data_IF_312873201392
#
_entry.id   IF_312873201392
#
_cell.length_a   1.000
_cell.length_b   1.000
_cell.length_c   1.000
_cell.angle_alpha   90.00
_cell.angle_beta   90.00
_cell.angle_gamma   90.00
#
_symmetry.space_group_name_H-M   'P 1'
#
loop_
_entity.id
_entity.type
_entity.pdbx_description
1 polymer ?
#
# COMPACT_ATOMS: atom_id res chain seq x y z
N UNK A 1 47.22 -8.41 37.50
CA UNK A 1 48.41 -7.44 38.30
C UNK A 1 48.72 -6.77 36.60
N UNK A 2 48.46 -5.95 36.90
CA UNK A 2 49.00 -4.10 36.99
C UNK A 2 48.58 -3.87 35.35
N UNK A 3 47.63 -2.61 34.85
CA UNK A 3 47.67 -1.24 35.45
C UNK A 3 46.43 -0.76 34.65
N UNK A 4 45.52 -0.57 34.45
CA UNK A 4 44.84 0.98 33.97
C UNK A 4 45.08 2.06 34.21
N UNK A 5 46.15 3.05 33.75
CA UNK A 5 46.00 4.68 33.96
C UNK A 5 45.28 5.40 33.04
N UNK A 6 44.45 6.55 33.55
CA UNK A 6 44.11 7.42 33.19
C UNK A 6 44.56 8.42 32.33
N UNK A 7 43.90 8.88 31.40
CA UNK A 7 44.08 10.17 30.82
C UNK A 7 43.08 10.92 30.40
N UNK A 8 42.25 11.52 31.25
CA UNK A 8 41.48 13.09 31.34
C UNK A 8 42.25 13.80 30.34
N UNK A 9 41.84 14.11 30.01
CA UNK A 9 42.00 15.75 29.30
C UNK A 9 40.88 16.52 29.06
N UNK A 10 40.71 17.30 29.82
CA UNK A 10 39.78 18.85 30.04
C UNK A 10 39.71 19.22 28.62
N UNK A 11 38.74 19.73 27.63
CA UNK A 11 38.78 20.61 26.75
C UNK A 11 37.77 21.45 27.39
N UNK A 12 37.90 23.26 27.74
CA UNK A 12 37.52 24.64 28.23
C UNK A 12 37.01 24.78 26.39
N UNK A 13 36.42 25.26 26.51
CA UNK A 13 35.43 26.22 25.27
C UNK A 13 34.02 26.08 25.33
N UNK A 14 33.41 26.77 26.29
CA UNK A 14 31.93 27.14 26.15
C UNK A 14 31.78 28.25 25.50
N UNK A 15 31.43 28.59 24.20
CA UNK A 15 31.22 30.01 23.89
C UNK A 15 29.49 29.77 24.21
N UNK A 16 28.52 30.61 24.70
CA UNK A 16 27.18 31.10 25.39
C UNK A 16 27.00 31.91 24.15
N UNK A 17 26.30 31.03 22.66
CA UNK A 17 25.23 31.68 21.89
C UNK A 17 23.75 31.83 22.25
N UNK A 18 23.37 33.50 22.37
CA UNK A 18 22.24 34.12 22.85
C UNK A 18 21.30 33.41 22.11
N UNK A 19 20.25 33.74 22.85
CA UNK A 19 18.74 32.67 22.23
C UNK A 19 18.27 34.30 21.04
N UNK A 20 17.72 34.09 20.17
CA UNK A 20 16.87 34.69 19.44
C UNK A 20 15.87 34.93 20.36
N UNK A 21 15.38 36.90 20.06
CA UNK A 21 14.38 37.52 20.16
C UNK A 21 13.02 37.10 19.67
N UNK A 22 11.70 36.67 20.33
CA UNK A 22 10.45 36.10 19.94
C UNK A 22 10.12 37.65 18.68
N UNK A 23 9.98 37.37 17.39
CA UNK A 23 8.94 38.49 16.30
C UNK A 23 8.00 37.66 16.26
N UNK A 24 7.06 38.87 16.36
CA UNK A 24 5.50 38.77 16.35
C UNK A 24 4.83 38.57 15.13
N UNK A 25 3.27 38.01 15.72
CA UNK A 25 2.25 36.90 14.74
C UNK A 25 2.33 38.39 13.26
N UNK A 26 2.54 37.60 12.28
CA UNK A 26 2.00 38.40 11.03
C UNK A 26 0.94 37.24 10.50
N UNK A 27 -0.54 37.75 10.62
CA UNK A 27 -1.83 37.04 10.22
C UNK A 27 -1.00 36.66 8.57
N UNK A 28 -0.88 35.39 7.66
CA UNK A 28 -0.82 35.61 6.50
C UNK A 28 -2.15 35.11 6.51
N UNK A 29 -2.85 35.81 5.12
CA UNK A 29 -3.52 35.27 4.29
C UNK A 29 -3.90 34.69 3.22
N UNK A 30 -4.90 33.90 3.31
CA UNK A 30 -5.01 32.01 2.53
C UNK A 30 -4.51 32.60 1.44
N UNK A 31 -3.48 32.50 0.60
CA UNK A 31 -3.21 32.44 -0.51
C UNK A 31 -3.54 30.84 -1.22
N UNK A 32 -4.52 30.76 -2.04
CA UNK A 32 -4.99 29.60 -2.87
C UNK A 32 -4.15 28.36 -2.88
N UNK A 33 -4.95 27.02 -2.58
CA UNK A 33 -4.21 25.75 -2.79
C UNK A 33 -3.93 25.38 -4.17
N UNK A 34 -2.70 25.84 -4.63
CA UNK A 34 -2.23 24.95 -5.69
C UNK A 34 -2.72 23.75 -5.88
N UNK A 35 -3.63 23.90 -7.12
CA UNK A 35 -4.13 21.98 -7.29
C UNK A 35 -2.72 21.46 -7.96
N UNK A 36 -2.45 20.15 -6.78
CA UNK A 36 -1.70 19.41 -6.88
C UNK A 36 -1.90 18.61 -8.89
N UNK A 37 -1.39 18.70 -9.78
CA UNK A 37 -1.71 18.43 -10.98
C UNK A 37 -1.15 17.05 -11.11
N UNK A 38 -2.34 15.95 -10.43
CA UNK A 38 -2.03 14.77 -10.72
C UNK A 38 -2.10 14.67 -12.48
N UNK A 39 -1.47 13.39 -12.93
CA UNK A 39 -1.27 13.41 -14.12
C UNK A 39 -2.88 12.68 -14.23
N UNK A 40 -3.76 12.78 -13.59
CA UNK A 40 -5.20 12.27 -14.19
C UNK A 40 -6.25 13.15 -13.48
N UNK A 41 -6.99 13.68 -13.93
CA UNK A 41 -8.12 14.39 -13.47
C UNK A 41 -9.46 13.34 -12.60
N UNK A 42 -8.40 12.92 -11.33
CA UNK A 42 -9.40 12.42 -10.54
C UNK A 42 -10.51 12.62 -9.96
N UNK A 43 -12.31 11.79 -10.21
CA UNK A 43 -12.97 12.70 -9.96
C UNK A 43 -13.29 12.02 -8.58
N UNK A 44 -12.54 11.96 -7.50
CA UNK A 44 -12.24 11.54 -6.37
C UNK A 44 -11.40 13.20 -5.21
N UNK A 45 -12.04 12.87 -4.07
CA UNK A 45 -11.35 13.81 -2.55
C UNK A 45 -10.79 12.79 -2.39
N UNK A 46 -9.33 14.04 -2.43
CA UNK A 46 -8.11 13.51 -1.80
C UNK A 46 -8.06 14.57 0.10
N UNK A 47 -7.90 13.32 0.81
CA UNK A 47 -8.22 13.60 2.23
C UNK A 47 -7.27 13.27 2.83
N UNK A 48 -7.22 13.01 4.51
CA UNK A 48 -6.55 13.40 4.93
C UNK A 48 -6.54 12.39 6.54
N UNK A 49 -6.22 11.64 7.15
CA UNK A 49 -6.57 11.32 8.76
C UNK A 49 -4.95 11.16 9.01
N UNK A 50 -5.01 11.44 10.49
CA UNK A 50 -3.69 11.44 11.53
C UNK A 50 -3.84 9.75 11.93
N UNK A 51 -3.53 8.69 11.92
CA UNK A 51 -3.41 7.47 12.46
C UNK A 51 -1.91 7.15 13.63
N UNK A 52 -1.23 8.23 13.86
CA UNK A 52 -0.48 8.12 14.70
C UNK A 52 0.06 9.57 15.09
N UNK A 53 0.40 10.16 16.52
CA UNK A 53 1.40 11.18 16.57
C UNK A 53 2.22 12.13 15.20
N UNK A 54 1.46 13.01 14.69
CA UNK A 54 2.39 13.32 13.23
C UNK A 54 2.58 12.88 12.22
N UNK A 55 1.73 11.72 12.01
CA UNK A 55 1.78 10.56 10.80
C UNK A 55 0.36 10.64 10.47
N UNK A 56 0.17 11.66 9.33
CA UNK A 56 -1.07 11.74 8.36
C UNK A 56 -0.96 10.74 7.11
N UNK A 57 -2.12 9.65 6.97
CA UNK A 57 -1.91 9.18 5.80
C UNK A 57 -3.04 9.54 5.14
N UNK A 58 -3.01 9.84 3.64
CA UNK A 58 -3.62 10.61 2.66
C UNK A 58 -4.08 9.43 1.78
N UNK A 59 -5.65 9.83 1.43
CA UNK A 59 -6.65 8.68 0.77
C UNK A 59 -7.38 9.81 -0.28
N UNK A 60 -7.82 8.81 -1.29
CA UNK A 60 -8.28 9.34 -2.96
C UNK A 60 -10.12 8.65 -1.74
N UNK A 61 -11.26 9.02 -2.15
CA UNK A 61 -12.67 9.21 -1.77
C UNK A 61 -13.76 9.58 -2.46
N UNK A 62 -14.59 8.50 -2.88
CA UNK A 62 -15.58 8.48 -3.69
C UNK A 62 -16.64 7.68 -3.50
N UNK A 63 -17.70 8.29 -3.94
CA UNK A 63 -19.20 6.98 -3.57
C UNK A 63 -19.44 7.16 -2.60
N UNK A 64 -20.49 6.34 -2.03
CA UNK A 64 -21.36 6.21 -0.58
C UNK A 64 -21.89 4.70 -0.83
N UNK A 65 -21.95 4.14 0.45
CA UNK A 65 -22.40 2.97 0.69
C UNK A 65 -21.76 1.87 1.21
N UNK A 66 -21.23 0.84 1.04
CA UNK A 66 -20.15 -0.45 1.53
C UNK A 66 -19.19 -0.22 1.07
N UNK A 67 -18.36 -0.25 1.94
CA UNK A 67 -16.87 0.50 1.79
C UNK A 67 -16.17 -0.60 1.27
N UNK A 68 -15.54 -0.04 0.07
CA UNK A 68 -14.25 -1.03 -0.08
C UNK A 68 -12.78 0.21 -0.21
N UNK A 69 -11.91 -0.24 0.79
CA UNK A 69 -10.41 -0.21 1.06
C UNK A 69 -9.77 -0.59 0.46
N UNK A 70 -8.52 0.03 -0.74
CA UNK A 70 -7.77 -0.49 -1.52
C UNK A 70 -6.34 -0.17 -0.68
N UNK A 71 -5.66 -1.03 -1.06
CA UNK A 71 -4.20 -0.61 -0.90
C UNK A 71 -3.24 -1.12 -2.00
N UNK A 72 -1.98 -0.51 -2.22
CA UNK A 72 -1.63 -0.07 -3.61
C UNK A 72 -0.04 -1.35 -3.08
N UNK A 73 0.44 -1.63 -4.21
CA UNK A 73 1.43 -2.41 -4.02
C UNK A 73 2.62 -2.03 -3.63
N UNK A 74 3.54 -2.47 -3.11
CA UNK A 74 5.05 -1.90 -2.79
C UNK A 74 5.69 -0.58 -3.75
N UNK A 75 5.90 0.37 -3.37
CA UNK A 75 6.30 1.25 -4.39
C UNK A 75 5.24 2.19 -5.33
N UNK A 76 3.75 1.63 -4.90
CA UNK A 76 2.92 2.16 -5.78
C UNK A 76 2.17 2.83 -5.13
N UNK A 77 1.36 4.24 -5.66
CA UNK A 77 0.34 5.03 -4.68
C UNK A 77 -1.04 4.53 -5.11
N UNK A 78 -1.76 5.09 -4.36
CA UNK A 78 -3.25 4.81 -4.51
C UNK A 78 -4.04 5.37 -5.78
N UNK A 79 -3.64 6.64 -6.49
CA UNK A 79 -3.81 6.96 -7.50
C UNK A 79 -4.17 6.59 -8.61
N UNK A 80 -3.21 5.50 -8.51
CA UNK A 80 -3.01 4.48 -9.85
C UNK A 80 -4.53 3.43 -9.82
N UNK A 81 -5.46 3.66 -8.63
CA UNK A 81 -6.40 2.97 -8.79
C UNK A 81 -7.68 4.12 -9.08
N UNK A 82 -7.29 4.92 -10.40
CA UNK A 82 -8.66 5.73 -11.05
C UNK A 82 -9.58 4.88 -11.43
N UNK A 83 -9.34 3.77 -12.03
CA UNK A 83 -10.13 3.09 -12.81
C UNK A 83 -10.99 2.64 -11.58
N UNK A 84 -11.22 1.77 -10.58
CA UNK A 84 -11.85 1.12 -9.56
C UNK A 84 -12.30 2.47 -8.93
N UNK A 85 -11.82 3.29 -8.77
CA UNK A 85 -12.41 5.02 -8.10
C UNK A 85 -13.47 5.16 -8.80
N UNK A 86 -13.22 5.16 -10.05
CA UNK A 86 -14.39 5.93 -10.82
C UNK A 86 -15.18 5.16 -11.50
N UNK A 87 -14.93 3.70 -11.65
CA UNK A 87 -15.93 2.54 -11.66
C UNK A 87 -16.26 1.66 -10.86
N UNK A 88 -16.49 2.12 -10.15
CA UNK A 88 -16.92 1.11 -8.61
C UNK A 88 -17.81 2.39 -7.67
N UNK A 89 -18.02 3.69 -8.06
CA UNK A 89 -18.16 4.71 -7.18
C UNK A 89 -19.81 4.49 -7.06
N UNK A 90 -20.45 4.55 -8.18
CA UNK A 90 -22.16 3.88 -8.39
C UNK A 90 -22.67 2.93 -7.24
N UNK A 91 -21.85 2.55 -6.52
CA UNK A 91 -22.48 1.37 -6.06
C UNK A 91 -21.93 1.37 -4.51
N UNK A 92 -20.27 1.83 -4.47
CA UNK A 92 -19.22 2.16 -3.52
C UNK A 92 -19.11 2.75 -2.50
N UNK A 93 -18.67 2.71 -1.11
CA UNK A 93 -17.97 4.36 -1.20
C UNK A 93 -16.74 3.38 -1.34
N UNK A 94 -15.53 4.30 -2.71
CA UNK A 94 -14.22 3.54 -2.91
C UNK A 94 -13.49 4.78 -2.00
N UNK A 95 -12.42 4.30 -1.34
CA UNK A 95 -11.23 4.54 -0.61
C UNK A 95 -9.68 4.15 -1.19
N UNK A 96 -9.24 4.46 -1.69
CA UNK A 96 -7.64 4.04 -2.04
C UNK A 96 -6.99 4.93 -1.31
N UNK A 97 -6.20 3.89 -0.29
CA UNK A 97 -5.31 4.53 0.99
C UNK A 97 -3.62 4.78 0.23
N UNK A 98 -3.22 5.49 0.20
CA UNK A 98 -2.03 5.96 0.26
C UNK A 98 -1.14 5.31 1.83
N UNK A 99 -0.06 4.05 1.75
CA UNK A 99 0.46 4.06 3.04
C UNK A 99 1.06 5.12 3.61
N UNK A 100 1.75 4.48 4.75
CA UNK A 100 3.36 5.38 5.04
C UNK A 100 4.30 5.17 4.46
N UNK A 101 4.56 6.58 3.64
CA UNK A 101 5.43 6.77 2.70
C UNK A 101 5.21 6.93 1.55
N UNK A 102 4.16 6.23 1.09
CA UNK A 102 3.65 6.21 -0.46
C UNK A 102 2.86 7.32 -0.68
N UNK A 103 2.61 7.42 -1.92
CA UNK A 103 1.90 8.59 -2.71
C UNK A 103 1.50 10.33 -1.73
N UNK A 104 0.63 10.48 -1.65
CA UNK A 104 0.88 11.73 -1.00
C UNK A 104 0.50 11.68 0.67
N UNK A 105 0.65 10.58 1.21
CA UNK A 105 0.97 10.88 2.75
C UNK A 105 2.47 10.75 3.44
N UNK A 106 2.33 11.27 4.64
CA UNK A 106 3.51 11.35 5.31
C UNK A 106 4.81 10.66 4.94
N UNK A 107 5.91 10.96 4.89
CA UNK A 107 7.15 10.41 4.73
C UNK A 107 8.02 10.72 6.42
N UNK A 108 7.56 10.26 7.72
CA UNK A 108 8.42 10.23 8.84
C UNK A 108 9.80 8.88 8.20
N UNK A 109 10.84 9.29 9.15
CA UNK A 109 12.40 8.98 8.93
C UNK A 109 11.92 7.56 9.44
N UNK A 110 10.82 6.86 10.13
CA UNK A 110 10.89 5.53 11.00
C UNK A 110 9.75 4.83 10.33
N UNK A 111 9.97 3.46 10.58
CA UNK A 111 8.60 3.25 10.63
C UNK A 111 8.25 2.11 8.87
N UNK A 112 9.21 1.71 8.56
CA UNK A 112 8.94 0.95 7.15
C UNK A 112 9.18 -0.31 7.06
N UNK A 113 8.14 -0.81 8.24
CA UNK A 113 7.73 -2.59 7.85
C UNK A 113 6.81 -2.84 8.76
N UNK A 114 5.65 -3.54 8.02
CA UNK A 114 4.54 -4.19 7.79
C UNK A 114 4.23 -4.35 9.09
N UNK A 115 4.77 -4.34 10.02
CA UNK A 115 3.63 -4.31 11.52
C UNK A 115 3.63 -2.96 11.72
N UNK A 116 4.41 -1.66 11.22
CA UNK A 116 3.97 -0.29 11.51
C UNK A 116 3.23 0.02 10.75
N UNK A 117 2.83 -0.48 9.20
CA UNK A 117 1.91 -0.26 8.58
C UNK A 117 0.43 -0.70 8.73
N UNK A 118 0.50 -1.84 9.14
CA UNK A 118 -0.76 -2.71 9.88
C UNK A 118 -1.26 -1.89 10.81
N UNK A 119 -0.19 -1.19 11.67
CA UNK A 119 -1.04 -0.76 12.80
C UNK A 119 -1.42 1.05 12.05
N UNK A 120 -0.86 1.22 11.62
CA UNK A 120 -1.19 2.58 10.51
C UNK A 120 -2.59 2.45 10.11
N UNK A 121 -2.63 1.01 8.96
CA UNK A 121 -4.20 0.43 9.22
C UNK A 121 -5.28 0.75 10.31
N UNK A 122 -4.74 0.21 10.96
CA UNK A 122 -5.65 -0.07 11.94
C UNK A 122 -6.18 1.61 12.66
N UNK A 123 -5.56 2.01 12.88
CA UNK A 123 -5.30 3.50 13.10
C UNK A 123 -6.32 4.35 11.88
N UNK A 124 -6.05 4.17 10.97
CA UNK A 124 -7.31 4.40 9.87
C UNK A 124 -8.77 3.90 9.59
N UNK A 125 -8.68 2.73 10.01
CA UNK A 125 -9.88 2.29 10.21
C UNK A 125 -10.73 2.73 11.41
N UNK A 126 -10.07 2.89 12.63
CA UNK A 126 -10.72 3.73 13.56
C UNK A 126 -11.10 4.80 13.77
N UNK A 127 -10.06 6.07 12.69
CA UNK A 127 -10.23 7.14 12.68
C UNK A 127 -11.49 7.52 11.77
N UNK A 128 -11.73 7.18 10.85
CA UNK A 128 -12.77 7.12 10.09
C UNK A 128 -14.08 5.89 10.33
N UNK A 129 -14.01 5.28 11.25
CA UNK A 129 -15.18 3.96 11.99
C UNK A 129 -15.31 3.20 11.27
N UNK A 130 -14.49 2.67 10.55
CA UNK A 130 -14.77 2.14 9.58
C UNK A 130 -14.73 -0.10 10.24
N UNK A 131 -16.33 -0.22 9.87
CA UNK A 131 -16.41 -1.47 11.20
C UNK A 131 -16.94 -2.70 10.80
N UNK A 132 -16.87 -2.53 8.81
CA UNK A 132 -17.68 -3.74 7.86
C UNK A 132 -16.97 -3.33 6.43
N UNK A 133 -15.80 -3.16 6.31
CA UNK A 133 -15.21 -2.42 5.44
C UNK A 133 -14.65 -4.42 4.51
N UNK A 134 -14.80 -3.86 3.45
CA UNK A 134 -13.80 -4.91 2.46
C UNK A 134 -12.66 -4.14 1.98
N UNK A 135 -11.47 -4.81 2.46
CA UNK A 135 -10.32 -4.22 2.03
C UNK A 135 -9.57 -5.00 1.26
N UNK A 136 -9.06 -4.36 0.18
CA UNK A 136 -8.23 -4.97 -1.13
C UNK A 136 -6.81 -4.76 -0.98
N UNK A 137 -6.03 -5.93 -0.58
CA UNK A 137 -4.44 -5.71 -0.99
C UNK A 137 -4.26 -5.97 -2.41
N UNK A 138 -2.93 -5.47 -2.89
CA UNK A 138 -2.29 -5.87 -4.13
C UNK A 138 -1.13 -5.79 -3.62
N UNK A 139 -0.55 -6.75 -4.45
CA UNK A 139 0.97 -7.18 -3.68
C UNK A 139 1.83 -7.15 -2.31
N UNK A 140 2.01 -5.75 -2.16
CA UNK A 140 2.44 -5.50 -0.82
C UNK A 140 1.74 -4.97 0.26
N UNK A 141 0.20 -3.82 -0.18
CA UNK A 141 -1.03 -4.40 0.38
C UNK A 141 -1.37 -5.64 0.71
N UNK A 142 -0.96 -6.52 0.38
CA UNK A 142 -1.60 -7.85 1.27
C UNK A 142 -0.75 -8.52 2.24
N UNK A 143 0.38 -7.71 2.28
CA UNK A 143 1.40 -8.20 3.18
C UNK A 143 0.71 -7.20 4.94
N UNK A 144 0.28 -6.26 4.69
CA UNK A 144 -0.57 -5.53 5.56
C UNK A 144 -1.66 -5.65 5.82
N UNK A 145 -2.31 -6.31 4.90
CA UNK A 145 -3.71 -6.99 5.31
C UNK A 145 -3.08 -8.36 6.41
N UNK A 146 -2.68 -9.31 6.05
CA UNK A 146 -1.85 -9.98 6.60
C UNK A 146 -1.78 -9.96 7.79
N UNK A 147 -0.64 -9.18 8.38
CA UNK A 147 0.26 -8.62 9.16
C UNK A 147 -1.04 -7.51 10.40
N UNK A 148 -2.02 -7.21 9.98
CA UNK A 148 -3.03 -6.79 10.31
C UNK A 148 -3.97 -7.80 11.07
N UNK A 149 -3.58 -8.96 10.39
CA UNK A 149 -5.51 -10.08 10.78
C UNK A 149 -4.23 -10.55 12.25
N UNK A 150 -2.58 -10.49 11.81
CA UNK A 150 -1.98 -11.22 13.12
C UNK A 150 -2.07 -10.34 14.00
N UNK A 151 -1.94 -8.64 14.25
CA UNK A 151 -2.22 -8.11 15.65
C UNK A 151 -3.63 -8.01 15.60
N UNK A 152 -4.85 -7.62 15.17
CA UNK A 152 -5.89 -7.18 15.37
C UNK A 152 -6.86 -8.47 15.39
N UNK A 153 -6.76 -9.10 14.12
CA UNK A 153 -7.84 -10.32 13.75
C UNK A 153 -8.69 -9.49 13.01
N UNK A 154 -9.53 -9.70 12.47
CA UNK A 154 -10.77 -9.35 11.40
C UNK A 154 -11.97 -8.73 11.83
N UNK A 155 -12.37 -8.45 12.63
CA UNK A 155 -13.37 -7.85 13.15
C UNK A 155 -14.36 -6.71 13.09
N UNK A 156 -13.28 -5.76 12.33
CA UNK A 156 -13.36 -4.68 11.23
C UNK A 156 -13.66 -4.99 9.62
N UNK A 157 -13.22 -6.14 9.54
CA UNK A 157 -13.44 -6.49 8.03
C UNK A 157 -14.32 -7.23 7.67
N UNK A 158 -15.25 -6.66 6.71
CA UNK A 158 -15.98 -7.28 5.81
C UNK A 158 -15.90 -8.52 5.25
N UNK A 159 -14.91 -8.36 4.36
CA UNK A 159 -14.46 -9.37 3.25
C UNK A 159 -13.20 -8.91 3.30
N UNK A 160 -12.12 -10.07 2.28
CA UNK A 160 -10.46 -9.38 1.60
C UNK A 160 -10.25 -9.98 0.45
N UNK A 161 -9.58 -8.92 -0.63
CA UNK A 161 -9.53 -8.95 -1.65
C UNK A 161 -7.50 -9.19 -2.13
N UNK A 162 -7.23 -10.53 -2.07
CA UNK A 162 -5.89 -10.37 -2.68
C UNK A 162 -5.36 -10.26 -3.87
N UNK A 163 -5.22 -9.27 -4.41
CA UNK A 163 -4.66 -9.26 -5.54
C UNK A 163 -3.34 -9.17 -6.18
N UNK A 164 -3.16 -10.61 -6.98
CA UNK A 164 -1.66 -11.01 -7.34
C UNK A 164 -0.77 -10.60 -6.45
N UNK A 165 -0.61 -11.55 -4.93
CA UNK A 165 0.34 -11.53 -3.89
C UNK A 165 1.32 -12.71 -4.13
N UNK A 166 2.52 -12.62 -3.80
CA UNK A 166 3.58 -13.65 -3.62
C UNK A 166 3.71 -13.84 -1.61
N UNK A 167 2.93 -14.38 -0.97
CA UNK A 167 3.76 -14.63 0.62
C UNK A 167 4.88 -14.46 0.91
N UNK A 168 5.74 -15.27 0.46
CA UNK A 168 6.80 -15.08 0.66
C UNK A 168 7.79 -15.47 -0.77
N UNK A 169 8.66 -14.49 -1.26
CA UNK A 169 9.43 -13.93 -2.31
C UNK A 169 10.19 -15.01 -2.79
N UNK A 170 11.07 -15.42 -1.85
CA UNK A 170 12.21 -16.49 -1.85
C UNK A 170 11.71 -17.45 -1.76
N UNK A 171 10.53 -18.28 -1.25
CA UNK A 171 9.84 -19.36 -1.55
C UNK A 171 9.09 -19.47 -2.82
N UNK A 172 8.72 -18.60 -2.65
CA UNK A 172 7.21 -18.78 -4.20
C UNK A 172 8.64 -18.19 -5.91
N UNK A 173 9.83 -18.25 -5.05
CA UNK A 173 10.69 -18.33 -6.88
C UNK A 173 10.82 -17.29 -7.58
N UNK A 174 9.97 -15.72 -6.76
CA UNK A 174 10.28 -14.45 -6.97
C UNK A 174 11.43 -13.61 -7.53
N UNK A 175 12.22 -14.02 -6.61
CA UNK A 175 13.84 -13.64 -6.82
C UNK A 175 14.44 -14.11 -5.78
N UNK A 176 15.04 -14.95 -5.87
CA UNK A 176 16.61 -15.24 -5.68
C UNK A 176 17.46 -14.34 -4.25
N UNK A 177 18.34 -15.03 -3.13
CA UNK A 177 18.26 -14.23 -2.25
C UNK A 177 19.36 -13.01 -2.63
N UNK A 178 20.24 -13.79 -3.40
CA UNK A 178 21.08 -12.95 -3.84
C UNK A 178 20.95 -11.88 -5.09
N UNK A 179 19.75 -11.86 -5.74
CA UNK A 179 18.42 -11.20 -6.39
C UNK A 179 17.91 -9.94 -5.28
N UNK A 180 17.85 -10.37 -4.43
CA UNK A 180 17.02 -9.31 -3.65
C UNK A 180 17.75 -8.61 -3.03
N UNK A 181 18.98 -9.16 -2.24
CA UNK A 181 20.23 -8.58 -1.77
C UNK A 181 20.80 -7.00 -2.52
N UNK A 182 20.93 -7.70 -4.53
CA UNK A 182 21.35 -6.41 -5.17
C UNK A 182 20.36 -5.79 -5.34
N UNK A 183 19.07 -5.96 -5.31
CA UNK A 183 17.61 -4.78 -5.45
C UNK A 183 17.97 -3.31 -4.00
N UNK A 184 18.00 -4.19 -2.92
CA UNK A 184 17.90 -3.77 -1.89
C UNK A 184 19.12 -2.46 -2.24
N UNK A 185 20.41 -3.56 -2.35
CA UNK A 185 21.51 -2.00 -2.32
C UNK A 185 21.39 -1.17 -3.77
N UNK A 186 20.82 -1.58 -4.59
CA UNK A 186 20.45 -1.10 -6.15
C UNK A 186 19.52 0.49 -5.86
N UNK A 187 18.44 0.36 -5.08
CA UNK A 187 17.70 1.28 -4.26
C UNK A 187 17.85 2.21 -3.13
N UNK A 188 19.57 2.00 -2.82
CA UNK A 188 20.07 2.89 -1.99
C UNK A 188 21.51 3.18 -2.70
N UNK A 189 21.87 2.84 -4.07
CA UNK A 189 22.99 3.31 -5.37
C UNK A 189 22.68 4.73 -5.21
N UNK A 190 24.17 4.70 -5.86
CA UNK A 190 23.90 6.21 -6.82
C UNK A 190 23.02 6.84 -8.03
N UNK A 191 22.30 5.32 -8.61
CA UNK A 191 21.75 4.99 -9.65
C UNK A 191 20.45 4.41 -9.11
N UNK A 192 20.15 4.93 -8.29
CA UNK A 192 18.64 4.32 -7.88
C UNK A 192 17.46 4.99 -8.22
N UNK A 193 17.34 6.09 -8.46
CA UNK A 193 16.50 6.45 -9.93
C UNK A 193 16.10 5.96 -11.27
N UNK A 194 17.53 5.28 -11.60
CA UNK A 194 17.17 5.02 -12.95
C UNK A 194 16.99 3.43 -12.60
N UNK A 195 18.02 2.24 -11.39
CA UNK A 195 17.02 1.18 -11.10
C UNK A 195 15.62 1.06 -10.92
N UNK A 196 15.11 2.32 -10.06
CA UNK A 196 13.31 2.04 -9.86
C UNK A 196 12.74 2.16 -11.15
N UNK A 197 12.93 3.32 -12.28
CA UNK A 197 12.42 3.01 -13.39
C UNK A 197 12.70 1.58 -14.08
N UNK A 198 13.32 0.92 -14.17
CA UNK A 198 13.69 -0.84 -14.51
C UNK A 198 12.46 -1.14 -14.16
N UNK A 199 12.41 -1.65 -12.45
CA UNK A 199 11.91 -2.32 -11.95
C UNK A 199 10.22 -1.87 -11.95
N UNK A 200 9.81 -0.16 -11.69
CA UNK A 200 8.50 0.10 -12.38
C UNK A 200 8.06 -0.50 -13.28
N UNK A 201 8.58 -0.24 -14.64
CA UNK A 201 8.56 -1.00 -16.10
C UNK A 201 7.98 -2.60 -15.58
N UNK A 202 8.61 -3.51 -15.04
CA UNK A 202 7.90 -5.08 -14.82
C UNK A 202 6.71 -4.91 -13.96
N UNK A 203 6.15 -3.90 -13.75
CA UNK A 203 4.53 -3.56 -13.21
C UNK A 203 3.51 -4.29 -14.54
N UNK A 204 3.94 -3.67 -15.43
CA UNK A 204 3.37 -3.76 -16.85
C UNK A 204 3.55 -4.52 -17.86
N UNK A 205 2.77 -4.89 -18.84
CA UNK A 205 3.29 -5.80 -19.50
C UNK A 205 3.81 -4.65 -20.96
N UNK A 206 5.06 -5.87 -21.57
CA UNK A 206 5.82 -4.88 -22.46
C UNK A 206 5.47 -4.05 -23.52
N UNK A 207 3.79 -4.45 -24.00
CA UNK A 207 3.28 -3.72 -24.51
C UNK A 207 2.11 -2.48 -23.82
N UNK A 208 2.19 -2.22 -22.72
CA UNK A 208 1.85 -1.03 -21.86
C UNK A 208 2.36 -0.01 -22.74
N UNK A 209 1.17 0.45 -23.25
CA UNK A 209 1.17 2.34 -23.11
C UNK A 209 2.41 2.71 -22.23
N UNK A 210 3.34 3.82 -23.08
CA UNK A 210 4.34 4.58 -22.71
C UNK A 210 3.68 5.53 -21.51
N UNK A 211 2.63 6.02 -21.68
CA UNK A 211 1.88 7.18 -20.62
C UNK A 211 1.34 6.06 -19.13
N UNK A 212 1.15 5.12 -19.45
CA UNK A 212 0.74 4.10 -18.09
C UNK A 212 2.25 3.94 -17.63
N UNK A 213 3.40 3.81 -18.39
CA UNK A 213 5.06 2.99 -17.63
C UNK A 213 5.09 4.76 -17.18
N UNK A 214 4.60 5.75 -17.60
CA UNK A 214 5.35 6.92 -17.11
C UNK A 214 4.50 7.11 -15.50
N UNK A 215 3.55 6.80 -15.95
CA UNK A 215 2.76 7.04 -14.82
C UNK A 215 2.77 6.09 -13.27
N UNK A 216 3.22 5.06 -13.93
CA UNK A 216 3.85 3.99 -12.63
C UNK A 216 5.05 4.89 -12.17
N UNK A 217 5.91 4.86 -12.74
CA UNK A 217 7.02 5.10 -12.18
C UNK A 217 6.98 6.73 -11.71
N UNK A 218 6.61 7.46 -12.25
CA UNK A 218 6.07 8.84 -11.36
C UNK A 218 5.31 8.64 -10.20
N UNK A 219 4.26 7.59 -9.95
CA UNK A 219 4.10 7.42 -8.49
C UNK A 219 4.56 6.84 -7.55
N UNK A 220 5.65 6.02 -8.10
CA UNK A 220 6.63 5.14 -7.38
C UNK A 220 8.02 6.19 -6.80
N UNK A 221 8.09 7.06 -7.70
CA UNK A 221 8.83 7.80 -6.80
C UNK A 221 9.29 8.79 -6.02
N UNK A 222 7.31 8.78 -5.58
CA UNK A 222 6.41 9.26 -4.11
C UNK A 222 7.05 8.45 -3.29
N UNK A 223 7.45 7.35 -3.14
CA UNK A 223 8.27 6.62 -2.20
C UNK A 223 9.85 6.68 -2.28
N UNK A 224 10.48 7.73 -0.93
CA UNK A 224 11.68 7.64 -0.85
C UNK A 224 12.32 6.75 -0.90
N UNK A 225 13.23 6.53 -1.98
CA UNK A 225 14.35 5.20 -2.44
C UNK A 225 14.92 4.22 -1.03
N UNK A 226 15.31 5.25 0.23
CA UNK A 226 15.95 4.50 1.61
C UNK A 226 15.02 3.46 2.39
N UNK A 227 13.50 4.33 1.69
CA UNK A 227 12.33 3.45 2.75
C UNK A 227 12.24 2.73 1.38
N UNK A 228 11.29 2.65 0.19
CA UNK A 228 11.57 1.66 -0.59
C UNK A 228 12.48 0.21 -0.43
N UNK A 229 13.50 0.42 0.13
CA UNK A 229 14.46 -0.59 0.36
C UNK A 229 14.54 -1.01 1.41
N UNK A 230 13.80 -0.39 2.62
CA UNK A 230 13.49 -0.83 3.89
C UNK A 230 12.34 -2.12 3.70
N UNK A 231 11.58 -1.24 3.15
CA UNK A 231 10.13 -1.94 2.74
C UNK A 231 10.37 -3.20 1.90
N UNK A 232 10.93 -2.88 1.10
CA UNK A 232 11.52 -4.27 0.23
C UNK A 232 12.28 -5.37 0.54
N UNK A 233 13.76 -5.29 1.55
CA UNK A 233 13.51 -5.81 2.36
C UNK A 233 12.53 -7.14 2.97
N UNK A 234 11.74 -6.38 3.76
CA UNK A 234 11.15 -7.32 4.30
C UNK A 234 10.19 -7.86 3.83
N UNK A 235 9.74 -7.54 2.24
CA UNK A 235 8.35 -8.35 1.34
C UNK A 235 9.48 -9.12 1.10
N UNK A 236 11.27 -9.22 0.35
CA UNK A 236 11.67 -9.75 0.07
C UNK A 236 11.47 -11.56 1.03
N UNK A 237 11.95 -11.02 2.03
CA UNK A 237 12.67 -11.92 3.29
C UNK A 237 11.32 -12.10 4.18
N UNK A 238 10.47 -11.79 4.32
CA UNK A 238 9.35 -12.34 5.08
C UNK A 238 8.16 -13.50 4.51
N UNK A 239 8.07 -14.45 5.39
CA UNK A 239 6.96 -15.12 4.94
C UNK A 239 5.74 -15.29 5.70
N UNK A 240 4.25 -14.78 5.20
CA UNK A 240 3.32 -14.41 5.27
C UNK A 240 2.51 -15.55 4.95
N UNK A 241 2.73 -17.28 4.29
CA UNK A 241 2.09 -18.25 4.05
C UNK A 241 1.23 -18.58 5.34
N UNK A 242 1.46 -18.77 6.16
CA UNK A 242 0.86 -19.05 7.58
C UNK A 242 -0.06 -18.22 8.14
N UNK A 243 0.17 -16.88 7.62
CA UNK A 243 -1.16 -15.89 8.03
C UNK A 243 -2.89 -16.25 7.46
N UNK A 244 -2.41 -16.74 6.14
CA UNK A 244 -3.46 -17.33 5.53
C UNK A 244 -4.41 -17.94 6.16
N UNK A 245 -4.19 -18.96 7.26
CA UNK A 245 -4.81 -19.34 8.29
C UNK A 245 -5.72 -18.51 8.68
N UNK A 246 -5.63 -17.37 9.19
CA UNK A 246 -6.16 -16.15 10.14
C UNK A 246 -7.55 -15.50 9.49
N UNK A 247 -7.36 -16.06 7.98
CA UNK A 247 -8.26 -15.22 7.49
C UNK A 247 -10.04 -16.28 7.31
N UNK A 248 -10.91 -15.24 8.05
CA UNK A 248 -12.06 -15.77 8.39
C UNK A 248 -13.56 -15.61 8.03
N UNK A 249 -13.18 -14.43 7.02
CA UNK A 249 -14.30 -14.28 6.33
C UNK A 249 -13.94 -14.45 5.26
N UNK A 250 -15.43 -13.60 3.91
CA UNK A 250 -15.45 -14.12 2.72
C UNK A 250 -14.03 -13.13 1.99
N UNK A 251 -13.49 -14.21 1.03
CA UNK A 251 -12.14 -13.53 0.43
C UNK A 251 -12.54 -13.78 -0.97
N UNK A 252 -11.95 -13.20 -1.91
CA UNK A 252 -11.72 -12.71 -2.92
C UNK A 252 -9.75 -13.51 -3.35
N UNK A 253 -10.01 -13.92 -4.14
CA UNK A 253 -8.28 -14.45 -4.81
C UNK A 253 -8.54 -13.77 -6.44
N UNK A 254 -7.42 -13.01 -6.61
CA UNK A 254 -7.17 -12.44 -8.12
C UNK A 254 -5.60 -13.04 -8.78
N UNK A 255 -5.71 -13.32 -9.86
CA UNK A 255 -4.05 -13.30 -9.73
C UNK A 255 -4.50 -13.69 -12.00
N UNK A 256 -3.01 -13.21 -12.08
CA UNK A 256 -2.93 -12.86 -13.64
C UNK A 256 -1.80 -14.23 -14.30
N UNK A 257 -2.47 -14.80 -15.55
CA UNK A 257 -1.75 -15.67 -16.26
C UNK A 257 -0.35 -15.67 -16.56
N UNK A 258 -0.22 -14.28 -17.10
CA UNK A 258 1.31 -13.70 -17.62
C UNK A 258 1.88 -12.38 -16.67
N UNK A 259 1.35 -12.62 -15.36
CA UNK A 259 1.97 -11.69 -14.24
C UNK A 259 3.41 -12.51 -13.78
N UNK A 260 4.40 -11.47 -13.51
CA UNK A 260 5.71 -11.89 -12.98
C UNK A 260 4.97 -12.51 -11.48
N UNK A 261 4.29 -12.45 -11.02
CA UNK A 261 3.94 -13.10 -9.86
C UNK A 261 2.77 -14.86 -10.18
N UNK A 262 3.98 -15.63 -10.10
CA UNK A 262 2.85 -17.42 -11.25
C UNK A 262 1.85 -17.49 -10.73
N UNK A 263 0.84 -17.47 -10.99
CA UNK A 263 -0.44 -17.66 -11.25
C UNK A 263 -1.19 -19.02 -9.93
N UNK A 264 0.13 -19.88 -10.17
CA UNK A 264 -0.06 -21.01 -8.94
C UNK A 264 0.43 -20.61 -7.46
N UNK A 265 0.67 -19.44 -7.74
CA UNK A 265 0.79 -18.58 -5.86
C UNK A 265 -0.73 -18.30 -5.69
N UNK A 266 -1.23 -17.89 -6.53
CA UNK A 266 -2.48 -17.18 -6.36
C UNK A 266 -3.71 -18.41 -6.28
N UNK A 267 -3.27 -19.62 -6.83
CA UNK A 267 -4.21 -20.75 -6.41
C UNK A 267 -4.21 -21.57 -5.72
N UNK A 268 -2.45 -21.32 -4.82
CA UNK A 268 -1.82 -21.33 -3.28
C UNK A 268 -2.56 -20.87 -2.39
N UNK A 269 -3.02 -19.36 -2.64
CA UNK A 269 -3.70 -18.86 -1.67
C UNK A 269 -5.15 -19.49 -1.62
N UNK A 270 -6.28 -19.49 -2.71
CA UNK A 270 -7.18 -19.83 -2.61
C UNK A 270 -7.24 -21.01 -2.23
N UNK A 271 -6.39 -21.95 -2.27
CA UNK A 271 -6.70 -23.41 -1.79
C UNK A 271 -6.24 -23.24 -0.16
N UNK A 272 -5.72 -21.96 0.51
CA UNK A 272 -5.13 -21.64 1.95
C UNK A 272 -6.19 -21.24 2.49
N UNK A 273 -7.30 -20.60 1.60
CA UNK A 273 -8.38 -19.78 2.27
C UNK A 273 -9.55 -20.50 1.66
N UNK A 274 -10.36 -21.79 2.58
CA UNK A 274 -11.41 -22.09 2.25
C UNK A 274 -12.46 -21.66 1.86
N UNK A 275 -13.39 -21.60 0.70
CA UNK A 275 -14.81 -21.04 0.39
C UNK A 275 -14.00 -19.18 -0.07
N UNK A 276 -12.75 -19.44 -0.31
CA UNK A 276 -12.49 -17.85 -1.27
C UNK A 276 -12.93 -17.90 -2.78
N UNK A 277 -13.41 -16.77 -3.09
CA UNK A 277 -13.58 -17.02 -4.33
C UNK A 277 -12.61 -16.81 -5.25
N UNK A 278 -11.79 -17.42 -6.70
CA UNK A 278 -10.81 -17.49 -6.99
C UNK A 278 -10.73 -16.74 -8.90
N UNK A 279 -10.29 -15.92 -8.83
CA UNK A 279 -10.46 -15.11 -10.58
C UNK A 279 -8.86 -15.08 -11.07
N UNK A 280 -9.05 -15.81 -12.72
CA UNK A 280 -7.75 -15.82 -13.22
C UNK A 280 -7.87 -15.14 -14.57
N UNK A 281 -6.91 -13.90 -14.73
CA UNK A 281 -6.70 -12.99 -15.94
C UNK A 281 -6.03 -13.59 -16.91
N UNK A 282 -7.09 -14.08 -17.53
CA UNK A 282 -6.06 -14.84 -19.10
C UNK A 282 -5.20 -13.85 -20.03
N UNK A 283 -4.49 -14.37 -20.53
CA UNK A 283 -3.19 -13.72 -21.26
C UNK A 283 -3.83 -12.25 -22.27
N UNK A 284 -5.19 -12.35 -22.70
CA UNK A 284 -6.03 -11.31 -23.54
C UNK A 284 -6.97 -10.33 -22.57
N UNK A 285 -6.99 -10.48 -20.93
CA UNK A 285 -7.58 -9.62 -20.48
C UNK A 285 -7.71 -9.09 -19.68
N UNK A 286 -6.29 -8.20 -19.96
CA UNK A 286 -5.02 -7.28 -19.29
C UNK A 286 -4.25 -8.38 -17.96
N UNK A 287 -3.52 -8.68 -18.14
CA UNK A 287 -3.11 -9.85 -18.18
C UNK A 287 -1.76 -9.56 -17.07
N UNK A 288 -0.96 -8.72 -17.20
CA UNK A 288 0.76 -8.11 -16.57
C UNK A 288 -0.16 -8.01 -14.70
N UNK A 289 0.64 -8.10 -13.68
CA UNK A 289 0.83 -7.76 -12.57
C UNK A 289 -0.23 -6.39 -12.07
N UNK A 290 -0.16 -5.56 -12.90
CA UNK A 290 -1.11 -4.64 -12.88
C UNK A 290 -2.61 -4.42 -13.49
N UNK A 291 -3.37 -5.86 -13.27
CA UNK A 291 -4.43 -5.84 -13.85
C UNK A 291 -5.47 -5.38 -13.30
N UNK A 292 -6.00 -4.22 -12.42
CA UNK A 292 -6.59 -3.04 -12.09
C UNK A 292 -6.59 -1.94 -13.21
N UNK A 293 -4.98 -1.87 -13.69
CA UNK A 293 -5.09 -1.05 -14.37
C UNK A 293 -5.09 -1.28 -16.22
N UNK A 294 -4.74 -2.75 -16.44
CA UNK A 294 -4.73 -3.25 -17.81
C UNK A 294 -5.80 -4.40 -18.30
N UNK A 295 -6.60 -4.27 -17.10
CA UNK A 295 -7.67 -4.79 -17.44
C UNK A 295 -9.00 -4.12 -16.23
N UNK A 296 -9.20 -2.99 -16.04
CA UNK A 296 -10.02 -2.18 -15.68
C UNK A 296 -11.82 -2.94 -15.60
N UNK A 297 -11.90 -3.05 -16.53
CA UNK A 297 -13.43 -3.73 -17.03
C UNK A 297 -13.62 -5.19 -16.07
N UNK A 298 -13.33 -5.89 -16.43
CA UNK A 298 -12.97 -7.03 -15.60
C UNK A 298 -12.36 -6.97 -13.91
N UNK A 299 -11.94 -6.30 -13.86
CA UNK A 299 -11.13 -6.52 -12.50
C UNK A 299 -12.52 -6.00 -12.07
N UNK A 300 -12.93 -4.76 -12.35
CA UNK A 300 -14.16 -3.69 -11.12
C UNK A 300 -15.44 -4.53 -11.35
N UNK A 301 -15.47 -5.86 -12.76
CA UNK A 301 -16.71 -6.46 -12.55
C UNK A 301 -16.91 -7.49 -11.83
N UNK A 302 -15.06 -8.21 -10.96
CA UNK A 302 -14.77 -9.34 -10.09
C UNK A 302 -15.38 -8.64 -8.85
N UNK A 303 -14.72 -7.38 -8.82
CA UNK A 303 -14.92 -6.65 -7.48
C UNK A 303 -16.48 -6.52 -7.23
N UNK A 304 -17.17 -5.64 -7.98
CA UNK A 304 -18.73 -5.67 -8.21
C UNK A 304 -19.61 -7.06 -7.74
N UNK A 305 -19.02 -7.96 -9.03
CA UNK A 305 -19.63 -9.01 -8.41
C UNK A 305 -19.16 -9.74 -6.95
N UNK A 306 -18.15 -9.89 -6.75
CA UNK A 306 -18.29 -10.83 -5.35
C UNK A 306 -18.66 -9.66 -3.98
N UNK A 307 -18.19 -7.96 -4.11
CA UNK A 307 -19.06 -7.62 -3.42
C UNK A 307 -20.68 -8.06 -2.97
N UNK A 308 -21.29 -8.00 -4.52
CA UNK A 308 -22.96 -8.03 -4.26
C UNK A 308 -23.05 -9.50 -3.84
N UNK A 309 -22.34 -10.33 -3.76
CA UNK A 309 -22.46 -12.11 -3.31
C UNK A 309 -22.21 -11.83 -1.80
N UNK A 310 -21.76 -10.70 -1.01
CA UNK A 310 -21.60 -10.85 0.30
C UNK A 310 -22.68 -10.44 1.19
N UNK A 311 -23.57 -11.20 2.05
CA UNK A 311 -24.43 -11.16 2.83
C UNK A 311 -24.73 -9.97 3.42
N UNK A 312 -25.90 -9.72 3.56
CA UNK A 312 -26.29 -8.37 4.59
C UNK A 312 -26.31 -8.93 5.80
N UNK A 313 -25.34 -7.99 6.62
CA UNK A 313 -25.30 -8.03 7.86
C UNK A 313 -27.10 -7.59 8.48
N UNK A 314 -27.87 -8.88 9.15
CA UNK A 314 -28.64 -8.60 9.56
C UNK A 314 -28.56 -7.93 11.16
N UNK A 315 -28.47 -6.79 11.26
CA UNK A 315 -28.80 -6.36 12.92
C UNK A 315 -27.90 -4.86 12.94
N UNK A 316 -26.81 -4.67 12.21
CA UNK A 316 -26.51 -3.61 12.21
C UNK A 316 -27.38 -2.20 12.11
N UNK A 317 -28.36 -1.93 12.23
CA UNK A 317 -29.23 -0.73 12.09
C UNK A 317 -28.31 0.41 12.48
N UNK A 318 -26.76 0.49 12.21
CA UNK A 318 -26.35 1.98 12.23
C UNK A 318 -27.35 3.03 12.05
N UNK A 319 -27.79 4.11 12.30
CA UNK A 319 -28.56 4.92 12.41
C UNK A 319 -27.26 6.15 11.17
N UNK A 320 -27.04 6.13 9.75
CA UNK A 320 -26.61 7.16 8.93
C UNK A 320 -28.15 8.03 9.01
N UNK A 321 -27.30 9.43 9.52
CA UNK A 321 -27.63 10.92 9.38
C UNK A 321 -27.70 11.38 8.08
#
# INVERSE_FOLDING_TARGET
MDKFERGEKVIEGQKRIAAPRRQRSITSKSTGGGAVSTPFSLRADLKGVEVAPGVTLRYWEVGAGRVLVMLPGLGHAASLYKYQLEGLCDEFRVIALDPRGHGESDKPERGYNYHTLAKDLDGFLRALDLNDATILGHYGGCKIILTYLELYGDSRLRAIVFSDDSPCHLRDGIFSADQALAAIDAFQGPDAIAFSKGFSDQFLTDDAEESAKEAFYREGLKLPRPYLAKLFRWAAFGDWWDAYALVKVPTLVIGGRVSKVPVKIAQGIHEAVPGSSFVVFEADQGRGHAMFWEGPQKYNDSLRTFMRSLPFLQGVRGRWP
#
